data_IF_409792901967
#
_entry.id   IF_409792901967
#
_cell.length_a   1.000
_cell.length_b   1.000
_cell.length_c   1.000
_cell.angle_alpha   90.00
_cell.angle_beta   90.00
_cell.angle_gamma   90.00
#
_symmetry.space_group_name_H-M   'P 1'
#
loop_
_entity.id
_entity.type
_entity.pdbx_description
1 polymer ?
#
# COMPACT_ATOMS: atom_id res chain seq x y z
N UNK A 1 -52.57 -24.54 45.30
CA UNK A 1 -51.00 -24.29 44.37
C UNK A 1 -51.16 -23.40 43.92
N UNK A 2 -51.30 -21.92 44.29
CA UNK A 2 -51.45 -20.82 43.64
C UNK A 2 -50.18 -19.73 44.37
N UNK A 3 -49.90 -19.26 45.63
CA UNK A 3 -49.24 -19.16 46.57
C UNK A 3 -47.80 -18.53 46.72
N UNK A 4 -46.94 -19.21 45.53
CA UNK A 4 -45.45 -18.98 45.79
C UNK A 4 -44.77 -18.19 44.40
N UNK A 5 -45.82 -17.69 43.25
CA UNK A 5 -45.48 -16.83 41.96
C UNK A 5 -45.31 -15.39 42.42
N UNK A 6 -45.64 -14.69 43.65
CA UNK A 6 -46.09 -13.52 43.54
C UNK A 6 -45.19 -12.97 44.78
N UNK A 7 -44.34 -13.95 44.68
CA UNK A 7 -42.61 -13.14 45.94
C UNK A 7 -41.62 -12.73 45.17
N UNK A 8 -41.38 -13.09 43.83
CA UNK A 8 -40.07 -12.79 42.45
C UNK A 8 -40.52 -11.46 42.65
N UNK A 9 -41.38 -10.67 42.07
CA UNK A 9 -41.77 -9.09 42.07
C UNK A 9 -42.09 -8.21 42.71
N UNK A 10 -41.45 -8.42 43.87
CA UNK A 10 -41.36 -7.72 45.63
C UNK A 10 -40.02 -6.87 45.66
N UNK A 11 -39.01 -6.63 44.85
CA UNK A 11 -37.59 -5.67 45.25
C UNK A 11 -38.28 -4.26 44.46
N UNK A 12 -39.04 -3.48 45.11
CA UNK A 12 -38.96 -2.19 45.34
C UNK A 12 -37.78 -1.14 45.44
N UNK A 13 -37.11 -1.59 45.27
CA UNK A 13 -35.44 -0.57 45.90
C UNK A 13 -35.45 0.04 44.11
N UNK A 14 -36.09 1.21 44.38
CA UNK A 14 -35.73 2.01 43.11
C UNK A 14 -34.43 2.93 42.38
N UNK A 15 -33.92 2.65 41.86
CA UNK A 15 -32.79 3.33 40.88
C UNK A 15 -32.59 4.31 41.71
N UNK A 16 -30.98 4.15 42.47
CA UNK A 16 -30.46 5.33 42.67
C UNK A 16 -30.41 6.86 41.49
N UNK A 17 -30.20 8.12 41.47
CA UNK A 17 -29.63 8.56 40.86
C UNK A 17 -28.15 8.70 41.13
N UNK A 18 -27.85 8.39 42.07
CA UNK A 18 -26.17 8.27 42.10
C UNK A 18 -25.48 6.75 41.39
N UNK A 19 -26.50 5.80 41.35
CA UNK A 19 -26.02 4.42 40.85
C UNK A 19 -26.08 4.59 39.33
N UNK A 20 -27.03 4.95 38.63
CA UNK A 20 -27.33 5.83 37.85
C UNK A 20 -25.99 6.30 36.82
N UNK A 21 -25.93 7.32 37.73
CA UNK A 21 -24.33 8.60 37.47
C UNK A 21 -23.11 7.92 37.77
N UNK A 22 -22.95 6.83 38.27
CA UNK A 22 -21.96 5.35 38.14
C UNK A 22 -22.13 4.85 37.07
N UNK A 23 -23.18 3.99 36.71
CA UNK A 23 -22.96 3.74 35.59
C UNK A 23 -22.85 4.22 33.86
N UNK A 24 -23.44 5.16 34.57
CA UNK A 24 -22.87 5.92 32.87
C UNK A 24 -21.69 6.56 32.83
N UNK A 25 -20.87 7.32 34.50
CA UNK A 25 -19.59 7.09 34.19
C UNK A 25 -18.90 6.25 33.96
N UNK A 26 -18.99 4.74 34.23
CA UNK A 26 -18.25 3.66 33.44
C UNK A 26 -18.74 2.89 32.58
N UNK A 27 -19.73 3.57 32.03
CA UNK A 27 -20.26 3.29 30.63
C UNK A 27 -19.12 3.87 29.97
N UNK A 28 -19.48 5.02 29.59
CA UNK A 28 -18.76 6.39 28.91
C UNK A 28 -17.16 5.95 28.98
N UNK A 29 -16.39 5.69 30.20
CA UNK A 29 -15.20 5.59 29.98
C UNK A 29 -14.97 4.24 28.70
N UNK A 30 -15.80 3.03 29.19
CA UNK A 30 -15.70 1.74 28.33
C UNK A 30 -15.53 2.20 26.88
N UNK A 31 -17.03 2.74 26.50
CA UNK A 31 -16.69 3.06 25.41
C UNK A 31 -16.21 3.93 24.54
N UNK A 32 -15.58 5.01 25.14
CA UNK A 32 -14.30 5.71 24.74
C UNK A 32 -12.93 4.97 24.98
N UNK A 33 -12.77 3.95 25.71
CA UNK A 33 -11.73 3.01 25.58
C UNK A 33 -11.71 1.94 24.21
N UNK A 34 -13.03 1.44 24.04
CA UNK A 34 -13.54 0.80 22.93
C UNK A 34 -13.18 1.46 21.44
N UNK A 35 -14.10 2.77 21.56
CA UNK A 35 -13.56 3.46 20.37
C UNK A 35 -12.25 3.92 20.06
N UNK A 36 -11.50 4.09 20.83
CA UNK A 36 -10.03 4.43 20.55
C UNK A 36 -9.13 3.10 20.03
N UNK A 37 -9.77 2.00 20.45
CA UNK A 37 -8.98 0.75 19.97
C UNK A 37 -9.47 0.78 18.25
N UNK A 38 -10.68 1.18 18.17
CA UNK A 38 -11.34 0.88 17.13
C UNK A 38 -10.70 1.40 16.25
N UNK A 39 -10.75 2.88 16.38
CA UNK A 39 -9.89 3.93 15.44
C UNK A 39 -8.79 3.49 15.29
N UNK A 40 -8.18 3.34 16.03
CA UNK A 40 -6.25 2.69 16.04
C UNK A 40 -6.24 1.77 15.12
N UNK A 41 -7.20 0.91 15.17
CA UNK A 41 -6.89 -0.33 14.34
C UNK A 41 -7.43 -0.33 13.30
N UNK A 42 -8.56 0.82 12.80
CA UNK A 42 -8.70 1.12 11.08
C UNK A 42 -7.30 1.99 10.20
N UNK A 43 -7.15 2.56 11.41
CA UNK A 43 -6.49 3.70 10.95
C UNK A 43 -4.96 2.61 10.36
N UNK A 44 -4.80 1.45 11.39
CA UNK A 44 -3.29 1.09 10.99
C UNK A 44 -3.96 0.10 9.60
N UNK A 45 -5.32 -0.44 9.70
CA UNK A 45 -5.45 -1.51 8.84
C UNK A 45 -5.07 -0.63 7.64
N UNK A 46 -5.53 0.47 7.42
CA UNK A 46 -5.70 1.43 5.91
C UNK A 46 -3.92 1.78 6.01
N UNK A 47 -3.33 1.32 6.84
CA UNK A 47 -1.84 1.98 6.39
C UNK A 47 -1.19 0.53 6.47
N UNK A 48 -1.30 -0.34 6.45
CA UNK A 48 -0.96 -1.57 5.84
C UNK A 48 -1.60 -1.72 4.57
N UNK A 49 -2.40 -1.52 4.46
CA UNK A 49 -3.32 -2.15 2.71
C UNK A 49 -2.84 -1.22 1.72
N UNK A 50 -2.50 0.70 2.39
CA UNK A 50 -1.78 1.10 1.25
C UNK A 50 -0.01 0.33 0.99
N UNK A 51 0.63 -0.07 2.13
CA UNK A 51 1.70 -0.44 2.26
C UNK A 51 1.74 -2.16 0.91
N UNK A 52 0.87 -2.80 1.28
CA UNK A 52 0.81 -3.94 0.34
C UNK A 52 0.34 -3.61 -1.11
N UNK A 53 -0.55 -2.85 -1.29
CA UNK A 53 -0.35 -2.02 -2.66
C UNK A 53 0.56 -1.85 -3.63
N UNK A 54 1.43 -0.82 -2.67
CA UNK A 54 2.90 -0.33 -3.11
C UNK A 54 3.52 -1.55 -3.08
N UNK A 55 3.48 -2.50 -2.45
CA UNK A 55 4.37 -4.12 -2.74
C UNK A 55 4.05 -4.73 -4.28
N UNK A 56 2.49 -4.89 -3.88
CA UNK A 56 2.04 -5.35 -5.22
C UNK A 56 2.46 -4.84 -6.34
N UNK A 57 2.44 -3.31 -6.27
CA UNK A 57 2.76 -2.68 -7.67
C UNK A 57 4.24 -2.73 -8.34
N UNK A 58 4.97 -2.88 -7.27
CA UNK A 58 6.32 -2.78 -7.37
C UNK A 58 6.54 -4.11 -7.88
N UNK A 59 5.75 -4.94 -7.53
CA UNK A 59 6.21 -6.44 -7.57
C UNK A 59 5.81 -6.90 -9.25
N UNK A 60 4.68 -5.89 -9.34
CA UNK A 60 4.24 -6.14 -11.40
C UNK A 60 5.00 -5.03 -12.09
N UNK A 61 5.70 -4.32 -11.97
CA UNK A 61 6.89 -3.26 -12.39
C UNK A 61 7.84 -4.44 -12.46
N UNK A 62 8.58 -4.96 -12.00
CA UNK A 62 9.74 -5.96 -12.04
C UNK A 62 9.50 -7.33 -12.47
N UNK A 63 8.02 -7.47 -12.84
CA UNK A 63 7.79 -9.01 -13.59
C UNK A 63 7.69 -8.06 -14.82
N UNK A 64 6.82 -6.96 -15.10
CA UNK A 64 7.31 -6.41 -16.67
C UNK A 64 8.54 -6.45 -17.13
N UNK A 65 9.16 -5.21 -15.99
CA UNK A 65 10.86 -5.32 -16.80
C UNK A 65 11.29 -6.72 -17.27
N UNK A 66 11.07 -7.52 -16.34
CA UNK A 66 11.72 -8.90 -16.67
C UNK A 66 11.27 -9.92 -17.85
N UNK A 67 9.92 -9.65 -18.11
CA UNK A 67 9.23 -10.08 -19.08
C UNK A 67 10.19 -9.43 -20.47
N UNK A 68 9.96 -8.15 -20.30
CA UNK A 68 10.17 -7.13 -21.73
C UNK A 68 12.04 -7.38 -22.16
N UNK A 69 12.80 -7.55 -20.64
CA UNK A 69 13.92 -7.78 -20.72
C UNK A 69 14.46 -8.96 -21.42
N UNK A 70 13.58 -9.84 -21.01
CA UNK A 70 13.63 -11.60 -21.67
C UNK A 70 13.19 -11.69 -23.18
N UNK A 71 12.15 -10.51 -23.37
CA UNK A 71 11.45 -11.35 -24.96
C UNK A 71 12.40 -9.80 -25.73
N UNK A 72 12.86 -9.05 -25.86
CA UNK A 72 13.12 -8.02 -26.34
C UNK A 72 14.62 -7.60 -26.44
N UNK A 73 15.89 -7.45 -27.64
CA UNK A 73 16.93 -7.75 -27.65
C UNK A 73 17.59 -6.49 -27.04
N UNK A 74 16.52 -5.16 -27.79
CA UNK A 74 16.73 -4.19 -26.78
C UNK A 74 15.78 -2.98 -26.61
N UNK A 75 15.83 -2.05 -25.70
CA UNK A 75 14.56 -1.20 -25.37
C UNK A 75 15.31 -0.28 -24.42
N UNK A 76 14.52 1.07 -24.47
CA UNK A 76 14.63 2.11 -24.11
C UNK A 76 13.56 1.93 -22.76
N UNK A 77 14.20 3.25 -21.68
CA UNK A 77 13.60 3.56 -20.61
C UNK A 77 13.51 5.03 -20.31
N UNK A 78 12.30 5.78 -20.64
CA UNK A 78 12.42 7.12 -20.62
C UNK A 78 11.19 7.67 -19.45
N UNK A 79 11.39 8.53 -18.75
CA UNK A 79 10.72 9.13 -17.70
C UNK A 79 9.71 9.90 -18.48
N UNK A 80 8.10 10.06 -18.39
CA UNK A 80 7.33 10.73 -19.19
C UNK A 80 7.16 12.07 -17.95
N UNK A 81 7.01 13.65 -17.84
CA UNK A 81 6.95 14.34 -17.00
C UNK A 81 5.38 14.46 -16.66
N UNK A 82 5.33 14.30 -18.24
CA UNK A 82 3.57 14.85 -18.71
C UNK A 82 2.47 13.89 -17.87
N UNK A 83 2.62 12.31 -17.87
CA UNK A 83 1.89 11.62 -17.49
C UNK A 83 2.49 10.68 -16.09
N UNK A 84 3.47 11.46 -15.74
CA UNK A 84 4.79 11.09 -14.44
C UNK A 84 4.88 9.29 -14.40
N UNK A 85 4.92 9.06 -15.32
CA UNK A 85 5.40 8.01 -15.83
C UNK A 85 6.18 7.13 -16.46
N UNK A 86 6.55 5.89 -16.74
CA UNK A 86 8.12 5.81 -16.78
C UNK A 86 7.23 4.87 -18.25
N UNK A 87 8.28 5.48 -19.24
CA UNK A 87 7.48 4.87 -20.83
C UNK A 87 8.98 3.90 -21.29
N UNK A 88 9.02 2.58 -21.75
CA UNK A 88 9.65 1.36 -22.14
C UNK A 88 9.42 2.11 -24.10
N UNK A 89 10.51 1.79 -24.58
CA UNK A 89 10.15 2.06 -26.00
C UNK A 89 10.63 0.40 -26.79
N UNK A 90 10.00 -0.51 -26.99
CA UNK A 90 10.92 -1.77 -27.32
C UNK A 90 11.61 -1.47 -29.01
N UNK A 91 12.16 -2.78 -29.31
CA UNK A 91 12.87 -2.50 -30.28
C UNK A 91 12.04 -3.21 -31.73
N UNK A 92 11.17 -2.83 -31.66
CA UNK A 92 10.04 -3.00 -33.02
C UNK A 92 8.92 -1.71 -32.47
N UNK A 93 9.42 -0.48 -31.88
CA UNK A 93 8.85 0.89 -31.95
C UNK A 93 7.71 0.91 -30.96
N UNK A 94 7.18 -0.28 -30.49
CA UNK A 94 5.80 -0.17 -29.76
C UNK A 94 6.40 0.30 -28.15
N UNK A 95 5.34 1.15 -27.81
CA UNK A 95 5.25 1.86 -26.35
C UNK A 95 4.91 0.82 -25.24
N UNK A 96 5.51 0.80 -23.85
CA UNK A 96 4.32 0.50 -23.04
C UNK A 96 5.26 1.22 -21.89
N UNK A 97 4.04 1.32 -21.37
CA UNK A 97 3.90 2.39 -19.98
C UNK A 97 4.30 1.53 -18.51
N UNK A 98 5.51 1.62 -17.54
CA UNK A 98 5.48 0.75 -16.35
C UNK A 98 4.96 1.62 -15.42
N UNK A 99 4.15 1.35 -14.52
CA UNK A 99 3.55 1.40 -13.23
C UNK A 99 2.19 2.20 -13.54
N UNK A 100 2.13 2.58 -12.15
CA UNK A 100 0.21 3.48 -12.09
C UNK A 100 0.88 5.08 -11.90
N UNK A 101 0.13 6.13 -12.90
CA UNK A 101 0.77 7.25 -12.46
C UNK A 101 0.14 7.72 -11.28
N UNK A 102 -1.00 7.25 -10.21
CA UNK A 102 -1.16 7.61 -9.12
C UNK A 102 -0.10 7.86 -8.30
N UNK A 103 1.12 6.67 -8.49
CA UNK A 103 2.42 6.85 -7.49
C UNK A 103 3.58 7.32 -7.83
N UNK A 104 4.64 8.21 -7.18
CA UNK A 104 5.60 8.79 -7.48
C UNK A 104 6.34 7.77 -7.46
N UNK A 105 7.34 7.40 -8.85
CA UNK A 105 8.23 6.20 -9.05
C UNK A 105 9.56 6.80 -9.55
N UNK A 106 10.33 6.36 -8.40
CA UNK A 106 11.56 6.60 -8.67
C UNK A 106 12.72 4.86 -9.39
N UNK A 107 13.14 5.19 -10.28
CA UNK A 107 13.74 3.77 -11.16
C UNK A 107 15.21 4.32 -10.83
N UNK A 108 16.21 2.86 -10.60
CA UNK A 108 17.54 3.31 -10.80
C UNK A 108 18.48 1.86 -11.45
N UNK A 109 19.33 1.97 -12.28
CA UNK A 109 19.83 1.10 -13.16
C UNK A 109 20.85 1.12 -13.06
N UNK A 110 21.70 -0.15 -12.65
CA UNK A 110 23.03 0.31 -12.00
C UNK A 110 23.46 1.16 -11.39
N UNK A 111 22.83 1.57 -10.60
CA UNK A 111 22.94 2.75 -9.25
C UNK A 111 22.96 4.65 -10.01
N UNK A 112 22.39 4.44 -11.75
CA UNK A 112 22.19 5.95 -12.65
C UNK A 112 20.92 5.91 -12.16
N UNK A 113 19.94 7.32 -12.09
CA UNK A 113 18.41 7.16 -12.38
C UNK A 113 18.45 7.40 -13.75
N UNK A 114 17.28 6.89 -13.65
CA UNK A 114 16.24 7.11 -15.24
C UNK A 114 15.61 8.29 -14.64
N UNK A 115 15.96 9.22 -15.90
CA UNK A 115 15.35 10.30 -15.32
C UNK A 115 14.84 10.87 -16.46
N UNK A 116 14.63 12.08 -16.79
CA UNK A 116 13.17 13.04 -17.61
C UNK A 116 14.59 12.99 -19.32
N UNK A 117 15.71 13.37 -18.64
CA UNK A 117 16.56 14.79 -19.24
C UNK A 117 17.25 13.04 -20.47
N UNK A 118 17.44 11.83 -20.29
CA UNK A 118 18.17 11.17 -21.05
C UNK A 118 17.06 9.70 -21.00
N UNK A 119 16.86 9.17 -21.80
CA UNK A 119 16.44 7.71 -22.04
C UNK A 119 17.49 6.80 -21.45
N UNK A 120 17.59 5.75 -20.93
CA UNK A 120 18.53 4.79 -20.98
C UNK A 120 18.25 3.75 -22.00
N UNK A 121 19.21 3.08 -22.69
CA UNK A 121 19.34 2.17 -23.44
C UNK A 121 19.44 1.20 -21.94
N UNK A 122 18.91 0.19 -22.89
CA UNK A 122 19.43 -1.61 -22.14
C UNK A 122 19.40 -2.48 -23.15
N UNK A 123 20.86 -2.68 -23.31
CA UNK A 123 21.35 -3.38 -24.82
C UNK A 123 21.07 -4.81 -24.54
N UNK A 124 21.06 -5.49 -25.96
CA UNK A 124 21.33 -7.18 -25.74
C UNK A 124 22.27 -7.85 -24.93
N UNK A 125 23.11 -7.58 -24.34
CA UNK A 125 24.10 -8.12 -23.35
C UNK A 125 23.52 -9.18 -21.83
N UNK A 126 24.16 -10.22 -22.06
CA UNK A 126 23.55 -11.19 -20.65
C UNK A 126 23.98 -10.47 -19.26
N UNK A 127 24.44 -9.58 -19.56
CA UNK A 127 24.66 -8.98 -18.33
C UNK A 127 24.02 -9.22 -17.50
N UNK A 128 23.73 -9.03 -16.04
CA UNK A 128 23.04 -8.79 -14.81
C UNK A 128 22.82 -7.04 -14.79
N UNK A 129 21.81 -6.38 -15.08
CA UNK A 129 21.18 -5.16 -14.30
C UNK A 129 20.93 -5.29 -13.15
N UNK A 130 21.22 -4.34 -11.98
CA UNK A 130 20.62 -3.91 -10.71
C UNK A 130 19.77 -2.89 -10.97
N UNK A 131 18.60 -3.45 -10.57
CA UNK A 131 17.68 -2.61 -10.86
C UNK A 131 16.89 -1.83 -9.23
N UNK A 132 16.74 -0.92 -8.86
CA UNK A 132 16.03 -0.54 -7.12
C UNK A 132 14.96 0.72 -8.26
N UNK A 133 13.57 -0.10 -7.60
CA UNK A 133 12.36 1.03 -8.03
C UNK A 133 11.57 1.03 -6.69
N UNK A 134 11.56 2.30 -6.71
CA UNK A 134 11.40 3.33 -4.96
C UNK A 134 9.78 3.87 -6.09
N UNK A 135 8.72 3.33 -4.68
CA UNK A 135 7.48 3.76 -5.41
C UNK A 135 6.95 4.61 -4.14
N UNK A 136 5.78 5.66 -4.24
CA UNK A 136 5.82 6.57 -3.24
C UNK A 136 4.56 6.76 -3.57
N UNK A 137 3.77 6.16 -2.34
CA UNK A 137 2.38 6.91 -2.16
C UNK A 137 2.03 8.33 -2.44
N UNK A 138 1.50 9.16 -2.70
CA UNK A 138 1.61 10.89 -2.34
C UNK A 138 0.51 10.90 -1.22
N UNK A 139 -0.41 9.97 -1.22
CA UNK A 139 -1.96 10.03 -0.69
C UNK A 139 -1.72 9.98 1.00
N UNK A 140 -0.82 9.25 0.93
CA UNK A 140 0.24 8.70 1.96
C UNK A 140 1.62 8.87 2.56
N UNK A 141 2.43 8.70 3.35
CA UNK A 141 3.59 8.86 3.67
C UNK A 141 4.79 7.57 3.42
N UNK A 142 3.41 6.71 3.00
CA UNK A 142 4.50 4.84 2.42
C UNK A 142 5.09 5.48 1.23
N UNK A 143 6.29 4.27 1.79
CA UNK A 143 6.77 4.06 1.14
C UNK A 143 7.53 2.51 0.41
N UNK A 144 7.54 2.04 -0.45
CA UNK A 144 8.21 0.72 -1.02
C UNK A 144 9.57 0.85 -1.87
N UNK A 145 9.98 0.08 -1.52
CA UNK A 145 11.56 -0.34 -2.36
C UNK A 145 12.06 -1.74 -2.54
N UNK A 146 11.57 -2.08 -3.82
CA UNK A 146 12.12 -3.25 -4.42
C UNK A 146 13.46 -3.34 -4.99
N UNK A 147 14.71 -3.96 -4.80
CA UNK A 147 16.47 -4.09 -5.19
C UNK A 147 16.07 -5.95 -5.41
N UNK A 148 16.16 -5.84 -7.26
CA UNK A 148 16.64 -6.80 -7.60
C UNK A 148 17.42 -6.80 -8.59
N UNK A 149 18.15 -8.17 -9.34
CA UNK A 149 18.65 -8.22 -10.22
C UNK A 149 17.25 -8.63 -11.90
N UNK A 150 18.19 -7.86 -13.17
CA UNK A 150 17.50 -8.72 -14.24
C UNK A 150 18.26 -9.49 -14.91
N UNK A 151 18.54 -10.47 -15.64
CA UNK A 151 19.41 -10.68 -16.37
C UNK A 151 18.42 -11.99 -17.65
N UNK A 152 19.17 -12.10 -18.53
CA UNK A 152 18.26 -12.83 -19.71
C UNK A 152 18.45 -14.67 -19.75
N UNK A 153 19.07 -14.99 -18.66
CA UNK A 153 19.28 -16.36 -18.37
C UNK A 153 18.10 -17.23 -18.42
#
# INVERSE_FOLDING_TARGET
MKKRLREIFKNKNGLTLIELLVALAIGTMVIGLTFSVLHTSMNTFKKSESQQLLQQEANLMVTQLRNIHRMNPSYTIEYDSVENSYLMTLSDGSKQVLGQSKYKIEITIDGQPVSTTKAMTIGPNMKQYKIVIKIIDPSTTNEFTVKTGISRL
#
